data_IF_156013694859
#
_entry.id   IF_156013694859
#
_cell.length_a   1.000
_cell.length_b   1.000
_cell.length_c   1.000
_cell.angle_alpha   90.00
_cell.angle_beta   90.00
_cell.angle_gamma   90.00
#
_symmetry.space_group_name_H-M   'P 1'
#
loop_
_entity.id
_entity.type
_entity.pdbx_description
1 polymer ?
#
# COMPACT_ATOMS: atom_id res chain seq x y z
N UNK A 1 36.00 26.92 -46.74
CA UNK A 1 36.08 25.82 -46.16
C UNK A 1 34.68 26.73 -44.51
N UNK A 2 33.83 25.90 -45.08
CA UNK A 2 32.51 24.78 -44.23
C UNK A 2 31.57 25.05 -42.89
N UNK A 3 30.83 25.36 -43.68
CA UNK A 3 29.44 25.66 -42.66
C UNK A 3 29.33 23.99 -41.81
N UNK A 4 28.61 24.54 -40.79
CA UNK A 4 28.36 23.07 -40.32
C UNK A 4 27.03 23.32 -39.44
N UNK A 5 26.29 23.98 -40.08
CA UNK A 5 24.55 24.12 -39.22
C UNK A 5 24.42 22.71 -38.81
N UNK A 6 23.58 22.25 -37.54
CA UNK A 6 22.39 21.52 -36.55
C UNK A 6 21.90 22.48 -36.41
N UNK A 7 19.90 22.59 -36.95
CA UNK A 7 19.25 22.83 -36.48
C UNK A 7 18.48 21.35 -36.22
N UNK A 8 18.12 21.35 -34.88
CA UNK A 8 17.44 20.51 -34.22
C UNK A 8 15.66 20.59 -35.00
N UNK A 9 14.62 19.70 -35.69
CA UNK A 9 13.98 19.10 -35.94
C UNK A 9 13.16 19.17 -34.95
N UNK A 10 11.82 19.55 -34.16
CA UNK A 10 11.48 19.07 -33.60
C UNK A 10 10.29 18.07 -34.37
N UNK A 11 10.14 16.67 -34.09
CA UNK A 11 9.36 15.72 -34.74
C UNK A 11 7.79 16.41 -33.88
N UNK A 12 6.61 16.77 -34.66
CA UNK A 12 5.12 16.71 -34.29
C UNK A 12 5.18 15.29 -35.25
N UNK A 13 5.12 14.32 -34.74
CA UNK A 13 4.19 13.36 -35.08
C UNK A 13 2.22 13.32 -35.40
N UNK A 14 2.41 14.24 -36.25
CA UNK A 14 0.72 14.40 -36.94
C UNK A 14 0.93 12.57 -37.51
N UNK A 15 0.03 11.67 -36.00
CA UNK A 15 -0.56 10.38 -37.05
C UNK A 15 -2.09 10.98 -37.03
N UNK A 16 -1.98 10.76 -38.19
CA UNK A 16 -3.00 11.08 -39.72
C UNK A 16 -3.80 9.90 -38.50
N UNK A 17 -4.96 10.18 -38.68
CA UNK A 17 -6.33 10.07 -38.38
C UNK A 17 -7.18 9.04 -39.51
N UNK A 18 -6.57 7.80 -39.75
CA UNK A 18 -7.29 6.80 -40.66
C UNK A 18 -8.39 6.21 -39.99
N UNK A 19 -9.90 7.43 -40.63
CA UNK A 19 -11.23 6.81 -40.79
C UNK A 19 -11.30 5.44 -41.40
N UNK A 20 -11.66 4.23 -40.34
CA UNK A 20 -11.58 3.22 -41.20
C UNK A 20 -13.40 3.23 -41.67
N UNK A 21 -13.58 2.89 -42.81
CA UNK A 21 -14.59 2.79 -43.41
C UNK A 21 -14.81 0.98 -43.39
N UNK A 22 -15.95 1.38 -42.18
CA UNK A 22 -16.63 -0.34 -41.46
C UNK A 22 -17.45 -0.68 -42.66
N UNK A 23 -16.87 -1.61 -43.66
CA UNK A 23 -18.18 -2.31 -44.26
C UNK A 23 -18.57 -3.43 -43.47
N UNK A 24 -19.69 -4.52 -43.84
CA UNK A 24 -21.13 -4.50 -43.08
C UNK A 24 -20.67 -5.73 -42.95
N UNK A 25 -19.32 -6.15 -42.58
CA UNK A 25 -19.54 -7.70 -41.65
C UNK A 25 -18.30 -7.91 -41.20
N UNK A 26 -18.77 -7.56 -40.03
CA UNK A 26 -17.79 -8.02 -38.88
C UNK A 26 -18.75 -8.27 -37.49
N UNK A 27 -18.49 -9.88 -36.42
CA UNK A 27 -18.61 -10.30 -35.34
C UNK A 27 -17.68 -9.89 -34.59
N UNK A 28 -17.62 -8.30 -33.99
CA UNK A 28 -16.32 -8.04 -33.44
C UNK A 28 -17.09 -7.08 -31.76
N UNK A 29 -18.62 -6.89 -31.68
CA UNK A 29 -18.72 -5.68 -31.04
C UNK A 29 -19.37 -6.84 -29.64
N UNK A 30 -19.37 -8.44 -29.62
CA UNK A 30 -19.64 -9.22 -28.37
C UNK A 30 -18.55 -9.60 -27.80
N UNK A 31 -17.67 -9.92 -28.88
CA UNK A 31 -16.03 -10.08 -27.75
C UNK A 31 -15.47 -8.85 -26.99
N UNK A 32 -15.90 -7.79 -27.70
CA UNK A 32 -14.76 -6.68 -26.90
C UNK A 32 -15.66 -6.55 -25.44
N UNK A 33 -16.98 -6.46 -25.37
CA UNK A 33 -18.15 -6.34 -24.39
C UNK A 33 -17.53 -7.13 -23.39
N UNK A 34 -17.09 -8.29 -23.97
CA UNK A 34 -17.29 -9.70 -23.07
C UNK A 34 -16.00 -9.34 -22.30
N UNK A 35 -14.81 -9.05 -23.11
CA UNK A 35 -13.43 -9.24 -22.73
C UNK A 35 -13.70 -7.71 -21.38
N UNK A 36 -13.90 -6.45 -21.55
CA UNK A 36 -14.66 -5.41 -20.56
C UNK A 36 -15.22 -6.00 -19.36
N UNK A 37 -15.99 -6.98 -19.69
CA UNK A 37 -17.01 -7.18 -18.35
C UNK A 37 -16.41 -8.49 -17.85
N UNK A 38 -15.10 -9.52 -18.17
CA UNK A 38 -14.44 -10.62 -17.85
C UNK A 38 -13.11 -9.12 -17.06
N UNK A 39 -12.27 -8.40 -17.48
CA UNK A 39 -11.49 -7.60 -16.92
C UNK A 39 -12.12 -6.30 -15.82
N UNK A 40 -13.43 -6.23 -15.75
CA UNK A 40 -14.04 -6.05 -14.66
C UNK A 40 -14.40 -6.97 -13.67
N UNK A 41 -14.66 -7.72 -13.63
CA UNK A 41 -14.68 -9.16 -12.83
C UNK A 41 -13.44 -9.39 -12.04
N UNK A 42 -12.77 -9.33 -13.12
CA UNK A 42 -11.41 -9.99 -12.65
C UNK A 42 -10.26 -8.71 -11.25
N UNK A 43 -10.66 -7.56 -12.15
CA UNK A 43 -10.47 -6.58 -11.55
C UNK A 43 -10.99 -6.47 -9.65
N UNK A 44 -12.44 -6.78 -9.70
CA UNK A 44 -13.01 -6.63 -8.58
C UNK A 44 -12.85 -7.40 -8.08
N UNK A 45 -12.76 -9.24 -8.10
CA UNK A 45 -12.02 -10.20 -7.41
C UNK A 45 -10.77 -9.75 -6.83
N UNK A 46 -10.13 -8.80 -7.46
CA UNK A 46 -8.77 -8.37 -7.13
C UNK A 46 -8.84 -7.27 -6.57
N UNK A 47 -9.39 -6.85 -5.79
CA UNK A 47 -9.89 -5.50 -4.72
C UNK A 47 -10.09 -6.34 -3.41
N UNK A 48 -10.94 -7.18 -3.96
CA UNK A 48 -11.90 -8.00 -2.79
C UNK A 48 -10.74 -8.81 -1.74
N UNK A 49 -10.04 -9.38 -2.38
CA UNK A 49 -8.95 -10.22 -2.15
C UNK A 49 -8.02 -9.53 -1.42
N UNK A 50 -7.79 -8.30 -2.24
CA UNK A 50 -6.88 -7.08 -1.14
C UNK A 50 -7.46 -6.98 -0.26
N UNK A 51 -8.81 -6.23 -0.03
CA UNK A 51 -9.43 -5.88 1.08
C UNK A 51 -9.24 -6.77 2.06
N UNK A 52 -9.49 -8.12 1.81
CA UNK A 52 -9.40 -9.13 2.75
C UNK A 52 -8.34 -9.14 3.33
N UNK A 53 -7.60 -9.49 2.74
CA UNK A 53 -5.72 -9.42 3.70
C UNK A 53 -5.50 -8.04 3.92
N UNK A 54 -5.96 -6.68 3.69
CA UNK A 54 -5.22 -5.53 4.64
C UNK A 54 -6.44 -5.76 5.75
N UNK A 55 -7.39 -6.74 6.03
CA UNK A 55 -8.32 -6.83 7.61
C UNK A 55 -7.65 -7.60 7.85
N UNK A 56 -6.93 -9.10 7.44
CA UNK A 56 -6.37 -9.79 8.51
C UNK A 56 -5.09 -9.05 8.97
N UNK A 57 -4.05 -8.66 8.31
CA UNK A 57 -2.90 -7.64 8.20
C UNK A 57 -3.19 -6.55 9.51
N UNK A 58 -4.48 -5.88 9.66
CA UNK A 58 -4.38 -4.78 10.16
C UNK A 58 -5.34 -5.48 11.99
N UNK A 59 -5.78 -6.56 11.65
CA UNK A 59 -6.02 -7.38 13.04
C UNK A 59 -5.26 -8.16 13.55
N UNK A 60 -4.43 -8.49 12.62
CA UNK A 60 -2.51 -9.07 13.39
C UNK A 60 -1.86 -7.97 14.38
N UNK A 61 -1.79 -6.52 13.25
CA UNK A 61 -0.75 -5.43 13.61
C UNK A 61 -1.51 -5.30 14.78
N UNK A 62 -3.01 -4.64 14.91
CA UNK A 62 -3.31 -4.28 16.22
C UNK A 62 -3.26 -5.52 17.72
N UNK A 63 -3.56 -6.67 17.36
CA UNK A 63 -3.01 -7.35 18.49
C UNK A 63 -1.71 -7.80 19.06
N UNK A 64 -0.77 -6.99 17.71
CA UNK A 64 0.53 -7.51 18.49
C UNK A 64 1.13 -5.74 18.96
N UNK A 65 0.33 -4.78 18.56
CA UNK A 65 0.50 -3.61 19.17
C UNK A 65 0.07 -3.43 21.05
N UNK A 66 -1.22 -4.27 20.94
CA UNK A 66 -2.07 -4.59 22.58
C UNK A 66 -0.88 -5.52 23.49
N UNK A 67 -0.50 -6.28 22.58
CA UNK A 67 0.42 -7.19 23.11
C UNK A 67 1.83 -6.29 23.64
N UNK A 68 2.93 -5.74 22.72
CA UNK A 68 3.38 -4.93 23.40
C UNK A 68 3.14 -3.99 24.38
N UNK A 69 2.08 -2.97 24.18
CA UNK A 69 1.55 -2.54 25.32
C UNK A 69 1.10 -3.05 26.87
N UNK A 70 0.47 -4.12 26.98
CA UNK A 70 0.03 -5.19 28.10
C UNK A 70 1.63 -5.18 28.79
N UNK A 71 2.70 -6.04 27.71
CA UNK A 71 3.69 -5.88 28.20
C UNK A 71 4.80 -4.63 28.72
N UNK A 72 4.40 -3.62 28.06
CA UNK A 72 4.97 -2.44 29.08
C UNK A 72 4.25 -2.05 29.95
N UNK A 73 2.96 -2.03 30.00
CA UNK A 73 2.33 -1.69 31.47
C UNK A 73 2.82 -2.55 32.11
N UNK A 74 2.84 -3.71 32.22
CA UNK A 74 3.13 -4.72 33.28
C UNK A 74 4.11 -4.56 34.17
N UNK A 75 4.94 -3.42 34.04
CA UNK A 75 6.37 -3.27 34.32
C UNK A 75 7.46 -4.09 34.77
N UNK A 76 7.10 -5.25 34.07
CA UNK A 76 7.90 -6.28 34.85
C UNK A 76 8.39 -7.07 33.43
N UNK A 77 8.55 -6.37 31.72
CA UNK A 77 8.59 -7.13 30.73
C UNK A 77 10.60 -7.11 30.88
N UNK A 78 10.92 -8.51 30.72
CA UNK A 78 12.37 -8.13 30.79
C UNK A 78 12.91 -8.27 28.88
N UNK A 79 14.40 -8.10 28.55
CA UNK A 79 14.63 -7.71 27.33
C UNK A 79 14.73 -8.91 26.24
N UNK A 80 14.44 -10.14 26.61
CA UNK A 80 13.83 -10.89 25.82
C UNK A 80 12.75 -10.81 25.31
N UNK A 81 11.98 -10.34 26.34
CA UNK A 81 10.17 -9.59 25.94
C UNK A 81 10.10 -8.94 25.04
N UNK A 82 11.11 -8.04 25.31
CA UNK A 82 10.93 -6.27 24.58
C UNK A 82 11.65 -6.63 22.94
N UNK A 83 12.64 -7.73 22.92
CA UNK A 83 13.23 -7.91 21.59
C UNK A 83 12.34 -8.90 20.46
N UNK A 84 11.41 -10.07 21.72
CA UNK A 84 10.36 -10.52 20.64
C UNK A 84 9.36 -9.79 20.27
N UNK A 85 8.89 -9.02 20.90
CA UNK A 85 7.69 -7.97 20.77
C UNK A 85 8.67 -6.99 19.62
N UNK A 86 9.58 -6.42 19.27
CA UNK A 86 9.95 -5.50 18.35
C UNK A 86 10.17 -6.78 17.11
N UNK A 87 10.57 -7.95 17.02
CA UNK A 87 11.13 -8.81 16.26
C UNK A 87 9.85 -8.96 15.27
N UNK A 88 8.10 -8.94 16.38
CA UNK A 88 6.85 -9.23 15.91
C UNK A 88 6.48 -8.12 15.07
N UNK A 89 6.90 -6.84 15.37
CA UNK A 89 6.31 -5.30 14.83
C UNK A 89 7.05 -4.81 13.35
N UNK A 90 8.31 -5.44 13.87
CA UNK A 90 9.34 -6.02 12.46
C UNK A 90 9.07 -6.37 11.25
N UNK A 91 8.50 -7.75 11.49
CA UNK A 91 7.91 -8.43 10.38
C UNK A 91 6.83 -8.20 9.63
N UNK A 92 5.70 -7.63 10.47
CA UNK A 92 4.82 -6.93 10.12
C UNK A 92 4.96 -5.63 9.04
N UNK A 93 5.73 -4.88 9.73
CA UNK A 93 6.73 -3.73 8.65
C UNK A 93 6.83 -4.54 7.30
N UNK A 94 7.52 -5.46 7.40
CA UNK A 94 8.10 -6.34 6.34
C UNK A 94 7.24 -6.63 5.32
N UNK A 95 6.39 -7.24 6.09
CA UNK A 95 5.11 -7.71 5.61
C UNK A 95 4.03 -6.61 4.64
N UNK A 96 3.89 -5.50 5.21
CA UNK A 96 3.46 -4.45 4.84
C UNK A 96 3.56 -3.59 3.84
N UNK A 97 5.10 -4.41 3.18
CA UNK A 97 5.17 -3.52 1.80
C UNK A 97 4.30 -3.93 0.68
N UNK A 98 3.77 -4.91 0.52
CA UNK A 98 2.86 -5.18 -0.09
C UNK A 98 1.62 -4.47 -0.25
N UNK A 99 1.09 -3.68 0.50
CA UNK A 99 0.22 -2.44 0.54
C UNK A 99 0.76 -0.90 0.25
N UNK A 100 2.37 -1.20 -0.21
CA UNK A 100 3.02 -0.03 0.12
C UNK A 100 3.32 1.20 -1.34
N UNK A 101 2.76 0.57 -2.32
CA UNK A 101 2.60 1.29 -3.47
C UNK A 101 1.80 2.87 -3.09
N UNK A 102 2.69 3.57 -3.24
CA UNK A 102 2.04 5.61 -3.24
C UNK A 102 0.84 5.57 -4.15
N UNK A 103 -0.34 6.14 -3.48
CA UNK A 103 -1.21 6.82 -3.82
C UNK A 103 -1.81 5.42 -4.14
N UNK A 104 -1.98 3.70 -3.60
CA UNK A 104 -2.95 3.00 -3.15
C UNK A 104 -4.46 2.87 -2.31
N UNK A 105 -5.28 2.66 -2.45
CA UNK A 105 -6.01 2.45 -1.65
C UNK A 105 -5.55 2.30 0.21
N UNK A 106 -4.54 1.26 0.02
CA UNK A 106 -4.27 0.55 0.90
C UNK A 106 -2.70 1.05 1.90
N UNK A 107 -2.06 1.86 1.06
CA UNK A 107 -0.91 2.56 1.24
C UNK A 107 -0.80 2.89 3.03
N UNK A 108 -1.91 3.14 3.58
CA UNK A 108 -2.06 3.41 5.03
C UNK A 108 -1.87 2.22 5.99
N UNK A 109 -2.04 1.39 5.49
CA UNK A 109 -1.48 -0.24 6.38
C UNK A 109 0.04 -0.28 6.28
N UNK A 110 0.54 -0.04 5.51
CA UNK A 110 1.99 0.52 5.43
C UNK A 110 2.47 0.91 6.05
N UNK A 111 1.91 2.48 6.30
CA UNK A 111 2.24 3.52 7.34
C UNK A 111 1.63 3.37 8.97
N UNK A 112 0.73 2.25 8.79
CA UNK A 112 0.34 1.80 10.37
C UNK A 112 1.03 0.92 10.94
N UNK A 113 2.00 0.14 10.19
CA UNK A 113 2.85 -0.44 10.75
C UNK A 113 4.42 0.12 10.78
N UNK A 114 5.13 0.62 9.71
CA UNK A 114 5.77 0.91 10.02
C UNK A 114 5.98 2.37 11.62
N UNK A 115 4.35 3.13 11.49
CA UNK A 115 4.04 4.04 12.60
C UNK A 115 3.94 3.23 14.25
N UNK A 116 3.67 1.70 14.05
CA UNK A 116 3.41 1.16 14.95
C UNK A 116 4.68 0.34 15.75
N UNK A 117 5.62 -0.12 14.76
CA UNK A 117 7.00 -0.81 15.18
C UNK A 117 8.31 0.73 15.49
N UNK A 118 7.79 2.35 14.94
CA UNK A 118 8.90 3.09 15.37
C UNK A 118 8.04 3.60 16.77
N UNK A 119 7.17 3.47 17.22
CA UNK A 119 6.44 3.84 18.37
C UNK A 119 7.16 2.97 19.40
N UNK A 120 6.77 1.44 19.19
CA UNK A 120 7.36 0.44 19.87
C UNK A 120 9.07 0.51 20.01
N UNK A 121 10.03 0.90 19.42
CA UNK A 121 11.78 1.20 19.71
C UNK A 121 11.57 2.58 20.23
N UNK A 122 10.58 3.87 19.78
CA UNK A 122 10.63 4.60 21.09
C UNK A 122 10.02 4.24 22.47
N UNK A 123 9.81 3.47 22.88
CA UNK A 123 9.43 3.09 23.97
C UNK A 123 10.41 2.03 24.27
N UNK A 124 11.11 1.44 23.67
CA UNK A 124 12.20 0.93 24.17
C UNK A 124 13.55 1.71 23.96
N UNK A 125 13.29 2.56 23.71
CA UNK A 125 14.61 3.78 23.80
C UNK A 125 14.07 4.71 25.17
N UNK A 126 13.19 4.77 25.28
CA UNK A 126 12.68 5.72 26.02
C UNK A 126 12.45 7.20 26.16
N UNK A 127 12.65 7.19 24.74
CA UNK A 127 12.16 8.12 23.47
C UNK A 127 10.69 8.61 23.76
N UNK A 128 10.00 9.00 25.05
CA UNK A 128 8.62 9.14 25.02
C UNK A 128 7.76 10.36 24.04
N UNK A 129 8.75 11.45 23.74
CA UNK A 129 7.71 11.91 22.38
C UNK A 129 7.76 10.67 20.86
N UNK A 130 8.84 9.97 20.73
CA UNK A 130 8.48 9.53 19.57
C UNK A 130 8.00 8.06 19.76
N UNK A 131 7.88 7.36 21.15
CA UNK A 131 6.62 7.06 21.67
C UNK A 131 5.04 6.85 21.11
N UNK A 132 4.85 7.97 21.58
CA UNK A 132 3.62 8.96 22.19
C UNK A 132 2.78 9.16 20.14
N UNK A 133 3.97 10.25 19.88
CA UNK A 133 3.74 10.76 18.31
C UNK A 133 3.41 9.40 17.35
N UNK A 134 4.39 8.72 17.57
CA UNK A 134 4.03 7.69 16.83
C UNK A 134 2.76 6.28 16.79
N UNK A 135 2.91 6.44 18.02
CA UNK A 135 1.44 5.60 18.46
C UNK A 135 0.16 6.57 18.49
N UNK A 136 0.20 7.44 17.72
CA UNK A 136 -1.00 8.91 17.51
C UNK A 136 -1.12 8.15 16.01
N UNK A 137 0.17 8.07 15.33
CA UNK A 137 -0.01 8.14 14.07
C UNK A 137 -0.44 7.06 13.40
N UNK A 138 -0.35 5.74 13.77
CA UNK A 138 -0.60 4.59 13.60
C UNK A 138 -1.90 4.30 13.98
N UNK A 139 -2.30 4.89 15.00
CA UNK A 139 -4.12 4.90 15.28
C UNK A 139 -4.73 5.98 14.20
N UNK A 140 -4.20 6.94 13.78
CA UNK A 140 -4.97 7.73 12.62
C UNK A 140 -4.91 6.68 11.22
N UNK A 141 -3.50 6.08 11.02
CA UNK A 141 -3.19 5.30 9.58
C UNK A 141 -3.72 3.73 9.97
N UNK A 142 -4.12 3.23 10.85
CA UNK A 142 -4.70 2.16 10.78
C UNK A 142 -6.39 2.14 10.87
N UNK A 143 -6.94 3.73 11.34
CA UNK A 143 -8.50 3.86 10.97
C UNK A 143 -8.37 3.78 9.36
N UNK A 144 -7.57 4.64 9.52
CA UNK A 144 -7.64 5.21 7.38
C UNK A 144 -7.23 3.70 6.47
N UNK A 145 -6.93 2.89 7.21
CA UNK A 145 -6.41 1.71 6.30
C UNK A 145 -7.55 0.50 6.63
N UNK A 146 -8.29 0.32 7.55
CA UNK A 146 -9.63 -0.06 8.02
C UNK A 146 -10.81 0.18 6.96
N UNK A 147 -10.64 1.75 6.63
CA UNK A 147 -11.84 2.45 5.97
C UNK A 147 -11.76 1.95 4.75
N UNK A 148 -10.38 2.10 3.72
CA UNK A 148 -9.73 1.53 2.82
C UNK A 148 -9.99 -0.39 2.56
N UNK A 149 -10.19 -0.53 3.40
CA UNK A 149 -10.28 -2.75 3.19
C UNK A 149 -11.58 -2.64 3.64
N UNK A 150 -12.60 -1.68 3.52
CA UNK A 150 -13.78 -2.22 3.67
C UNK A 150 -14.31 -2.90 4.72
#
# INVERSE_FOLDING_TARGET
>A
MTLCLLAAPMVHAEQKLRILDLGDDWPVITEATEREKQAGAAQEATKKTQSEQARDFLKRLNEAVERGQKLALSGTMDSKQARDQANALRKLMDESGRFGTLYAPLAKCQSAAVDANTSWQGMISKDVDQYSKKHASYQAAARECAKAAG
#
